data_IF_899749162788
#
_entry.id   IF_899749162788
#
_cell.length_a   1.000
_cell.length_b   1.000
_cell.length_c   1.000
_cell.angle_alpha   90.00
_cell.angle_beta   90.00
_cell.angle_gamma   90.00
#
_symmetry.space_group_name_H-M   'P 1'
#
loop_
_entity.id
_entity.type
_entity.pdbx_description
1 polymer ?
#
# COMPACT_ATOMS: atom_id res chain seq x y z
N UNK A 1 -33.31 29.67 -27.66
CA UNK A 1 -32.82 27.75 -27.99
C UNK A 1 -32.18 27.74 -26.36
N UNK A 2 -33.13 27.26 -25.71
CA UNK A 2 -32.23 26.72 -24.31
C UNK A 2 -31.50 24.96 -25.18
N UNK A 3 -30.57 25.03 -24.27
CA UNK A 3 -30.03 23.63 -24.75
C UNK A 3 -30.58 22.86 -23.52
N UNK A 4 -30.66 21.85 -23.64
CA UNK A 4 -31.28 20.70 -22.82
C UNK A 4 -30.28 20.46 -21.94
N UNK A 5 -30.77 20.63 -20.42
CA UNK A 5 -30.70 20.68 -19.23
C UNK A 5 -29.39 19.65 -19.02
N UNK A 6 -28.31 19.67 -18.55
CA UNK A 6 -27.21 18.55 -17.87
C UNK A 6 -27.58 18.11 -16.89
N UNK A 7 -28.06 16.73 -17.27
CA UNK A 7 -28.11 15.74 -15.83
C UNK A 7 -27.27 15.98 -15.20
N UNK A 8 -28.08 16.45 -13.96
CA UNK A 8 -27.14 16.27 -13.30
C UNK A 8 -27.40 14.67 -12.51
N UNK A 9 -26.06 14.13 -12.80
CA UNK A 9 -25.43 12.70 -12.06
C UNK A 9 -25.83 12.92 -10.97
N UNK A 10 -26.45 11.86 -10.07
CA UNK A 10 -26.59 11.73 -8.94
C UNK A 10 -25.19 11.52 -8.26
N UNK A 11 -25.10 12.28 -7.12
CA UNK A 11 -23.63 11.96 -6.60
C UNK A 11 -24.43 11.17 -5.79
N UNK A 12 -23.56 10.07 -5.66
CA UNK A 12 -23.18 8.57 -4.92
C UNK A 12 -22.65 9.12 -3.56
N UNK A 13 -23.43 8.59 -2.39
CA UNK A 13 -23.15 9.23 -1.54
C UNK A 13 -23.53 7.70 -0.38
N UNK A 14 -22.05 7.48 0.42
CA UNK A 14 -22.08 6.99 1.36
C UNK A 14 -21.39 7.58 2.91
N UNK A 15 -23.00 7.83 3.49
CA UNK A 15 -22.71 8.16 5.13
C UNK A 15 -22.15 9.87 4.89
N UNK A 16 -21.57 10.40 5.42
CA UNK A 16 -20.58 11.99 5.00
C UNK A 16 -20.08 11.76 3.80
N UNK A 17 -19.61 10.64 3.37
CA UNK A 17 -18.83 10.67 2.03
C UNK A 17 -19.55 11.04 1.14
N UNK A 18 -19.15 11.80 -0.24
CA UNK A 18 -19.57 12.34 -0.89
C UNK A 18 -18.65 12.10 -2.40
N UNK A 19 -18.83 11.31 -3.59
CA UNK A 19 -17.95 10.75 -4.40
C UNK A 19 -18.31 11.79 -5.66
N UNK A 20 -17.30 11.87 -6.22
CA UNK A 20 -17.08 12.89 -7.76
C UNK A 20 -18.23 12.30 -8.66
N UNK A 21 -18.90 13.16 -9.06
CA UNK A 21 -20.00 12.69 -10.28
C UNK A 21 -19.37 11.74 -11.60
N UNK A 22 -19.86 10.64 -11.30
CA UNK A 22 -19.87 9.73 -12.62
C UNK A 22 -19.50 8.59 -11.85
N UNK A 23 -19.01 8.18 -10.90
CA UNK A 23 -18.83 7.04 -9.71
C UNK A 23 -19.86 6.01 -9.66
N UNK A 24 -19.46 4.76 -10.29
CA UNK A 24 -20.48 3.72 -9.86
C UNK A 24 -20.36 3.44 -8.59
N UNK A 25 -21.66 3.48 -7.85
CA UNK A 25 -21.55 2.75 -6.67
C UNK A 25 -20.89 1.49 -6.04
N UNK A 26 -20.96 0.82 -7.53
CA UNK A 26 -19.88 -0.28 -7.10
C UNK A 26 -18.27 -0.34 -6.97
N UNK A 27 -17.81 1.17 -8.13
CA UNK A 27 -16.50 1.40 -7.71
C UNK A 27 -16.17 1.49 -6.43
N UNK A 28 -16.87 2.56 -5.94
CA UNK A 28 -17.06 3.12 -4.59
C UNK A 28 -16.60 2.29 -4.03
N UNK A 29 -17.49 1.09 -3.50
CA UNK A 29 -17.87 0.04 -3.02
C UNK A 29 -16.37 -0.47 -2.67
N UNK A 30 -16.14 -1.01 -3.76
CA UNK A 30 -14.96 -1.81 -4.47
C UNK A 30 -13.61 -1.01 -3.43
N UNK A 31 -13.70 0.50 -3.98
CA UNK A 31 -12.37 1.04 -3.18
C UNK A 31 -12.37 0.87 -2.10
N UNK A 32 -13.25 1.18 -1.11
CA UNK A 32 -13.72 1.39 0.60
C UNK A 32 -13.24 -0.46 0.84
N UNK A 33 -13.60 -1.72 0.30
CA UNK A 33 -12.81 -2.74 0.55
C UNK A 33 -11.64 -3.20 0.55
N UNK A 34 -10.86 -2.53 -0.72
CA UNK A 34 -9.55 -2.67 -1.11
C UNK A 34 -9.61 -2.18 -0.14
N UNK A 35 -8.99 -1.10 0.36
CA UNK A 35 -8.49 0.02 1.69
C UNK A 35 -8.49 -0.51 2.57
N UNK A 36 -9.98 -1.08 3.36
CA UNK A 36 -9.89 -1.50 4.29
C UNK A 36 -9.34 -3.28 4.48
N UNK A 37 -9.07 -3.82 3.17
CA UNK A 37 -8.35 -4.65 3.17
C UNK A 37 -6.64 -4.76 3.63
N UNK A 38 -6.11 -3.66 2.88
CA UNK A 38 -5.36 -3.38 2.95
C UNK A 38 -4.26 -3.05 4.40
N UNK A 39 -4.86 -2.15 4.89
CA UNK A 39 -4.92 -1.69 6.31
C UNK A 39 -4.33 -2.87 7.10
N UNK A 40 -5.00 -3.95 7.41
CA UNK A 40 -4.72 -4.77 8.09
C UNK A 40 -3.35 -5.74 8.03
N UNK A 41 -3.40 -5.89 6.76
CA UNK A 41 -2.05 -6.76 5.84
C UNK A 41 -1.12 -5.79 6.32
N UNK A 42 -0.69 -4.53 5.48
CA UNK A 42 0.34 -3.47 6.49
C UNK A 42 0.69 -3.23 8.21
N UNK A 43 -0.68 -3.59 8.63
CA UNK A 43 -0.15 -3.46 10.00
C UNK A 43 0.57 -4.47 10.56
N UNK A 44 0.11 -5.91 10.15
CA UNK A 44 -0.32 -7.27 10.89
C UNK A 44 1.65 -7.84 10.70
N UNK A 45 2.36 -6.63 9.37
CA UNK A 45 3.94 -7.20 9.25
C UNK A 45 4.68 -6.14 10.66
N UNK A 46 4.15 -5.27 11.35
CA UNK A 46 4.70 -4.44 11.67
C UNK A 46 4.14 -5.42 13.51
N UNK A 47 3.19 -5.81 13.47
CA UNK A 47 3.22 -6.78 14.54
C UNK A 47 3.56 -8.07 14.94
N UNK A 48 3.94 -8.49 13.66
CA UNK A 48 4.41 -9.61 13.69
C UNK A 48 6.07 -9.96 13.96
N UNK A 49 6.49 -8.25 13.75
CA UNK A 49 8.12 -8.39 13.37
C UNK A 49 8.61 -8.56 14.65
N UNK A 50 8.01 -8.61 16.01
CA UNK A 50 9.26 -8.90 17.00
C UNK A 50 8.95 -10.40 17.36
N UNK A 51 8.04 -11.22 17.11
CA UNK A 51 7.94 -12.69 16.39
C UNK A 51 8.93 -13.19 15.50
N UNK A 52 9.16 -12.26 14.62
CA UNK A 52 10.09 -12.69 13.53
C UNK A 52 11.51 -12.91 14.42
N UNK A 53 11.68 -11.21 14.49
CA UNK A 53 13.28 -11.36 14.99
C UNK A 53 13.47 -12.65 16.74
N UNK A 54 12.57 -12.83 17.48
CA UNK A 54 12.91 -13.20 18.77
C UNK A 54 12.87 -14.89 18.19
N UNK A 55 12.02 -15.45 17.56
CA UNK A 55 11.47 -17.08 17.21
C UNK A 55 11.97 -17.25 16.14
N UNK A 56 12.12 -16.62 14.83
CA UNK A 56 12.75 -17.20 13.90
C UNK A 56 14.19 -16.93 13.32
N UNK A 57 14.79 -15.46 13.44
CA UNK A 57 16.07 -15.44 13.57
C UNK A 57 17.00 -15.32 15.20
N UNK A 58 16.08 -15.80 16.25
CA UNK A 58 16.85 -15.49 17.20
C UNK A 58 17.13 -14.53 17.91
N UNK A 59 17.07 -13.52 17.46
CA UNK A 59 17.69 -12.03 18.01
C UNK A 59 17.08 -11.94 19.00
N UNK A 60 18.36 -11.23 20.03
CA UNK A 60 18.24 -11.39 21.63
C UNK A 60 17.43 -9.77 22.19
N UNK A 61 16.21 -9.41 22.30
CA UNK A 61 15.92 -8.11 23.15
C UNK A 61 16.27 -6.95 23.19
N UNK A 62 17.58 -7.07 23.23
CA UNK A 62 18.42 -5.71 23.60
C UNK A 62 18.76 -5.40 21.98
N UNK A 63 18.96 -6.11 21.12
CA UNK A 63 19.13 -5.86 19.67
C UNK A 63 18.03 -5.89 18.72
N UNK A 64 16.85 -5.98 19.07
CA UNK A 64 15.59 -5.83 18.17
C UNK A 64 15.05 -4.43 17.93
N UNK A 65 15.73 -3.60 19.34
CA UNK A 65 15.49 -2.07 18.83
C UNK A 65 16.12 -1.50 17.78
N UNK A 66 17.49 -1.82 17.79
CA UNK A 66 18.64 -1.41 16.52
C UNK A 66 18.30 -1.48 15.47
N UNK A 67 17.69 -2.79 15.19
CA UNK A 67 17.18 -3.06 13.89
C UNK A 67 15.80 -2.94 13.57
N UNK A 68 14.98 -2.61 14.11
CA UNK A 68 13.34 -2.07 14.17
C UNK A 68 13.85 -0.56 13.98
N UNK A 69 14.73 0.33 14.40
CA UNK A 69 15.39 1.54 14.39
C UNK A 69 15.52 2.01 12.72
N UNK A 70 15.95 0.67 11.87
CA UNK A 70 16.84 0.78 10.82
C UNK A 70 15.01 0.61 9.80
N UNK A 71 15.13 -0.64 9.78
CA UNK A 71 14.31 -1.03 8.88
C UNK A 71 12.78 -0.35 8.94
N UNK A 72 12.35 0.67 9.69
CA UNK A 72 11.23 1.43 9.61
C UNK A 72 11.47 2.87 8.98
N UNK A 73 12.75 3.25 9.41
CA UNK A 73 12.60 4.87 8.47
C UNK A 73 13.68 4.46 6.56
N UNK A 74 14.13 2.94 6.78
CA UNK A 74 14.43 2.33 5.48
C UNK A 74 12.97 2.30 4.62
N UNK A 75 11.85 2.13 5.06
CA UNK A 75 10.77 1.85 4.62
C UNK A 75 10.31 3.27 3.69
N UNK A 76 10.12 4.08 4.65
CA UNK A 76 9.77 5.37 4.57
C UNK A 76 10.64 6.00 3.57
N UNK A 77 11.66 5.86 3.18
CA UNK A 77 13.02 6.61 2.28
C UNK A 77 13.11 5.84 0.88
N UNK A 78 12.44 4.76 0.76
CA UNK A 78 11.59 4.28 -0.17
C UNK A 78 10.82 4.61 -0.28
N UNK A 79 9.80 4.66 0.64
CA UNK A 79 8.12 5.06 -0.32
C UNK A 79 8.57 6.87 -1.21
N UNK A 80 9.39 7.01 -0.41
CA UNK A 80 9.75 8.75 -1.07
C UNK A 80 10.56 8.97 -2.44
N UNK A 81 11.09 8.03 -2.06
CA UNK A 81 12.08 7.95 -3.57
C UNK A 81 10.91 7.65 -4.77
N UNK A 82 10.28 6.55 -4.47
CA UNK A 82 9.40 5.86 -5.45
C UNK A 82 7.98 6.95 -5.82
N UNK A 83 7.46 7.34 -4.78
CA UNK A 83 6.52 8.63 -5.13
C UNK A 83 6.32 9.39 -6.92
N UNK A 84 7.51 10.02 -6.82
CA UNK A 84 8.04 10.51 -8.58
C UNK A 84 7.59 9.52 -9.54
N UNK A 85 8.86 8.31 -9.09
CA UNK A 85 8.97 7.43 -10.53
C UNK A 85 7.26 6.44 -10.61
N UNK A 86 6.83 6.31 -9.41
CA UNK A 86 5.17 5.58 -9.54
C UNK A 86 4.28 6.37 -10.46
N UNK A 87 4.40 7.43 -9.77
CA UNK A 87 3.73 8.14 -10.48
C UNK A 87 3.24 8.70 -11.87
N UNK A 88 4.96 8.81 -12.40
CA UNK A 88 5.20 8.88 -14.18
C UNK A 88 4.79 7.39 -14.50
N UNK A 89 5.47 6.54 -13.74
CA UNK A 89 4.65 5.14 -14.01
C UNK A 89 3.35 5.25 -14.32
N UNK A 90 2.29 5.37 -13.26
CA UNK A 90 1.18 5.24 -13.44
C UNK A 90 0.40 5.88 -14.44
N UNK A 91 1.03 7.23 -14.74
CA UNK A 91 0.16 7.98 -16.83
C UNK A 91 0.98 7.19 -17.59
N UNK A 92 1.87 6.03 -17.80
CA UNK A 92 2.41 5.59 -18.55
C UNK A 92 1.42 4.00 -18.62
N UNK A 93 1.13 3.00 -17.73
CA UNK A 93 1.11 2.13 -17.66
C UNK A 93 -0.30 1.64 -17.24
N UNK A 94 -1.34 3.02 -16.40
CA UNK A 94 -2.30 2.89 -15.76
C UNK A 94 -2.08 2.31 -14.55
N UNK A 95 -3.47 2.75 -13.65
CA UNK A 95 -3.29 2.83 -12.48
C UNK A 95 -3.46 1.09 -11.78
N UNK A 96 -5.04 0.48 -12.37
CA UNK A 96 -4.95 -0.92 -12.45
C UNK A 96 -3.41 -1.77 -12.05
N UNK A 97 -3.03 -1.89 -13.66
CA UNK A 97 -1.93 -2.83 -13.58
C UNK A 97 -1.23 -2.79 -12.42
N UNK A 98 -0.65 -1.28 -12.14
CA UNK A 98 0.66 -0.80 -11.30
C UNK A 98 0.27 -1.35 -10.05
N UNK A 99 -0.99 -1.11 -9.32
CA UNK A 99 -1.81 -1.10 -8.47
C UNK A 99 -1.55 -2.64 -7.56
N UNK A 100 -1.96 -3.52 -8.72
CA UNK A 100 -1.63 -5.17 -9.09
C UNK A 100 -0.65 -5.50 -8.69
N UNK A 101 0.33 -4.92 -9.27
CA UNK A 101 2.19 -5.29 -9.42
C UNK A 101 2.53 -5.14 -7.94
N UNK A 102 2.12 -4.01 -7.20
CA UNK A 102 2.69 -3.41 -6.06
C UNK A 102 1.89 -4.26 -4.80
N UNK A 103 0.76 -4.85 -5.02
CA UNK A 103 0.35 -5.54 -4.08
C UNK A 103 1.01 -6.95 -3.95
N UNK A 104 1.48 -7.45 -5.54
CA UNK A 104 2.01 -8.59 -5.57
C UNK A 104 3.36 -8.61 -5.52
N UNK A 105 4.40 -7.78 -5.30
CA UNK A 105 5.65 -7.40 -5.00
C UNK A 105 5.91 -7.60 -3.26
N UNK A 106 4.92 -6.63 -2.97
CA UNK A 106 4.23 -6.64 -1.45
C UNK A 106 4.29 -8.03 -0.86
N UNK A 107 3.30 -8.60 -1.28
CA UNK A 107 2.88 -9.96 -0.88
C UNK A 107 4.20 -10.97 -0.81
N UNK A 108 5.04 -10.71 -2.28
CA UNK A 108 6.03 -11.40 -2.31
C UNK A 108 7.00 -11.73 -1.27
N UNK A 109 7.48 -10.18 -1.01
CA UNK A 109 8.35 -9.74 0.30
C UNK A 109 7.96 -9.88 1.48
N UNK A 110 6.81 -10.04 1.75
CA UNK A 110 5.93 -10.73 3.07
C UNK A 110 6.11 -12.10 3.43
N UNK A 111 5.84 -12.98 2.47
CA UNK A 111 5.82 -14.07 2.62
C UNK A 111 7.76 -14.68 2.70
N UNK A 112 8.49 -14.00 1.80
CA UNK A 112 9.95 -13.93 2.15
C UNK A 112 10.50 -13.05 3.39
N UNK A 113 9.79 -12.64 3.85
CA UNK A 113 9.81 -12.27 5.13
C UNK A 113 9.89 -13.57 6.56
N UNK A 114 8.92 -14.32 6.48
CA UNK A 114 8.84 -15.21 7.39
C UNK A 114 9.57 -16.33 7.02
N UNK A 115 10.44 -16.38 6.16
CA UNK A 115 11.41 -17.36 5.92
C UNK A 115 12.70 -17.11 6.16
N UNK A 116 13.19 -15.91 6.98
CA UNK A 116 14.06 -15.18 6.89
C UNK A 116 14.96 -15.98 8.15
N UNK A 117 16.54 -16.12 7.96
CA UNK A 117 16.99 -17.10 8.42
C UNK A 117 18.36 -15.81 9.70
N UNK A 118 18.53 -15.32 8.71
CA UNK A 118 19.69 -14.03 9.42
C UNK A 118 19.51 -12.19 9.03
N UNK A 119 20.13 -11.41 9.57
CA UNK A 119 19.57 -10.39 9.60
C UNK A 119 19.36 -9.58 8.12
N UNK A 120 20.33 -9.96 7.81
CA UNK A 120 20.77 -9.93 5.92
C UNK A 120 18.97 -10.16 5.52
N UNK A 121 18.97 -10.93 5.48
CA UNK A 121 17.49 -11.21 4.68
C UNK A 121 16.50 -10.84 5.29
N UNK A 122 16.42 -10.17 6.48
CA UNK A 122 15.31 -9.29 7.13
C UNK A 122 15.40 -7.85 6.22
N UNK A 123 16.25 -7.33 6.12
CA UNK A 123 16.77 -6.04 5.46
C UNK A 123 16.07 -6.16 3.79
N UNK A 124 16.76 -7.81 3.49
CA UNK A 124 16.50 -7.39 1.71
C UNK A 124 14.66 -7.86 1.68
N UNK A 125 14.22 -8.44 2.42
CA UNK A 125 12.79 -9.10 2.48
C UNK A 125 11.96 -8.11 2.58
N UNK A 126 12.07 -7.20 3.52
CA UNK A 126 11.64 -6.22 4.28
C UNK A 126 11.90 -4.62 2.66
N UNK A 127 13.12 -4.70 2.30
CA UNK A 127 13.22 -3.72 1.13
C UNK A 127 12.41 -3.93 0.21
N UNK A 128 11.76 -5.50 0.00
CA UNK A 128 11.22 -5.86 -1.50
C UNK A 128 9.83 -5.53 -1.08
N UNK A 129 9.43 -5.83 0.47
CA UNK A 129 8.18 -5.47 0.97
C UNK A 129 7.98 -4.23 0.77
N UNK A 130 8.59 -2.99 1.05
CA UNK A 130 8.56 -1.49 1.04
C UNK A 130 7.92 -0.53 -0.40
N UNK A 131 8.99 -1.56 -1.27
CA UNK A 131 8.87 -1.04 -2.73
C UNK A 131 7.11 -1.39 -2.91
N UNK A 132 6.93 -2.85 -2.72
CA UNK A 132 5.68 -3.31 -3.21
C UNK A 132 4.48 -2.41 -1.81
N UNK A 133 4.88 -1.96 -1.29
CA UNK A 133 3.79 -1.22 -0.72
C UNK A 133 4.05 0.09 -0.90
N UNK A 134 5.11 0.57 -1.29
CA UNK A 134 5.02 2.25 -1.58
C UNK A 134 4.52 2.33 -2.98
N UNK A 135 4.27 1.47 -4.09
CA UNK A 135 3.77 1.25 -5.37
C UNK A 135 2.35 1.52 -5.22
N UNK A 136 1.91 -0.01 -4.25
CA UNK A 136 0.41 0.22 -3.65
C UNK A 136 -0.03 1.58 -3.10
N UNK A 137 0.58 2.37 -2.29
CA UNK A 137 0.09 3.21 -1.26
C UNK A 137 0.27 4.63 -2.25
N UNK A 138 0.69 4.91 -3.27
CA UNK A 138 0.61 5.60 -4.08
C UNK A 138 0.15 5.51 -5.22
N UNK A 139 -0.38 4.26 -5.33
CA UNK A 139 -1.84 4.12 -6.09
C UNK A 139 -3.42 4.11 -5.75
N UNK A 140 -3.57 3.75 -4.56
CA UNK A 140 -4.49 4.68 -3.73
C UNK A 140 -4.99 6.04 -3.38
N UNK A 141 -3.48 6.51 -2.81
CA UNK A 141 -3.82 8.01 -3.14
C UNK A 141 -4.20 8.25 -4.04
N UNK A 142 -3.19 8.40 -5.49
CA UNK A 142 -3.67 8.54 -7.09
C UNK A 142 -5.03 8.53 -6.97
N UNK A 143 -5.73 7.40 -6.84
CA UNK A 143 -6.88 7.07 -7.28
C UNK A 143 -8.21 7.61 -6.10
N UNK A 144 -7.87 7.69 -4.73
CA UNK A 144 -8.53 8.52 -3.86
C UNK A 144 -8.76 9.69 -4.45
N UNK A 145 -7.63 10.33 -4.68
CA UNK A 145 -8.03 12.27 -5.44
C UNK A 145 -8.59 11.97 -6.52
N UNK A 146 -9.13 10.84 -7.25
CA UNK A 146 -10.39 10.83 -8.54
C UNK A 146 -11.45 10.45 -8.13
N UNK A 147 -12.22 10.62 -6.80
CA UNK A 147 -13.46 9.89 -6.37
C UNK A 147 -13.78 10.88 -5.19
#
# INVERSE_FOLDING_TARGET
MEGPPLTQGRNFRIGPIEFANGISGVNAWTFLYLNFMIMPIVAFLSISQPYVLSEIVGIPESEQGRITGFLVPMQAVVALALIGIVGALSDRFGRRPLFATGVLIAAIGFALYSTAQTELDLYLYRFIYAIGVAIAGVMIAVTAADY
#
